data_IF_577146497708
#
_entry.id   IF_577146497708
#
_cell.length_a   1.000
_cell.length_b   1.000
_cell.length_c   1.000
_cell.angle_alpha   90.00
_cell.angle_beta   90.00
_cell.angle_gamma   90.00
#
_symmetry.space_group_name_H-M   'P 1'
#
loop_
_entity.id
_entity.type
_entity.pdbx_description
1 polymer ?
#
# COMPACT_ATOMS: atom_id res chain seq x y z
N UNK A 1 -11.99 -17.56 -6.79
CA UNK A 1 -11.76 -16.21 -7.25
C UNK A 1 -10.33 -15.67 -7.18
N UNK A 2 -9.40 -15.26 -8.56
CA UNK A 2 -8.23 -14.63 -7.95
C UNK A 2 -8.77 -13.60 -7.89
N UNK A 3 -8.83 -12.91 -6.39
CA UNK A 3 -8.62 -11.77 -6.35
C UNK A 3 -7.67 -10.98 -6.95
N UNK A 4 -7.72 -9.98 -7.70
CA UNK A 4 -6.21 -9.07 -8.00
C UNK A 4 -5.95 -8.44 -7.11
N UNK A 5 -4.36 -8.44 -6.33
CA UNK A 5 -4.59 -7.69 -5.26
C UNK A 5 -3.40 -6.49 -5.99
N UNK A 6 -3.97 -5.15 -5.23
CA UNK A 6 -4.07 -4.13 -5.44
C UNK A 6 -2.50 -3.66 -4.67
N UNK A 7 -1.42 -3.43 -5.48
CA UNK A 7 -0.43 -3.03 -4.45
C UNK A 7 -0.60 -1.89 -4.60
N UNK A 8 -0.18 -1.14 -2.81
CA UNK A 8 -0.37 0.62 -2.36
C UNK A 8 1.12 0.96 -1.73
N UNK A 9 1.19 2.10 -1.94
CA UNK A 9 2.74 2.89 -0.96
C UNK A 9 1.88 2.87 0.36
N UNK A 10 3.57 2.94 1.12
CA UNK A 10 2.88 3.25 2.73
C UNK A 10 2.05 4.18 3.10
N UNK A 11 2.46 5.32 2.27
CA UNK A 11 1.41 6.95 2.70
C UNK A 11 -0.02 6.44 2.46
N UNK A 12 0.03 5.92 1.24
CA UNK A 12 -2.02 5.50 1.06
C UNK A 12 -2.36 4.45 1.50
N UNK A 13 -1.75 3.69 1.91
CA UNK A 13 -2.56 3.15 3.54
C UNK A 13 -2.89 4.04 4.53
N UNK A 14 -1.59 4.81 4.98
CA UNK A 14 -1.94 5.66 6.38
C UNK A 14 -3.10 6.81 5.93
N UNK A 15 -3.01 7.34 4.77
CA UNK A 15 -4.04 8.39 4.26
C UNK A 15 -5.64 7.86 3.69
N UNK A 16 -5.69 6.29 3.25
CA UNK A 16 -6.87 6.13 3.27
C UNK A 16 -7.59 5.33 3.83
N UNK A 17 -6.73 4.35 4.84
CA UNK A 17 -7.23 3.11 5.58
C UNK A 17 -7.17 3.52 7.07
N UNK A 18 -6.45 5.08 7.49
CA UNK A 18 -6.42 5.12 8.58
C UNK A 18 -6.30 4.02 9.65
N UNK A 19 -5.06 3.17 10.10
CA UNK A 19 -4.84 2.70 11.11
C UNK A 19 -5.34 3.00 12.43
N UNK A 20 -5.88 2.79 13.27
CA UNK A 20 -5.98 2.78 14.63
C UNK A 20 -4.74 2.55 15.67
N UNK A 21 -4.47 3.37 16.25
CA UNK A 21 -3.60 3.04 17.55
C UNK A 21 -3.38 1.65 18.51
N UNK A 22 -3.01 1.39 18.88
CA UNK A 22 -2.68 -0.02 19.80
C UNK A 22 -3.22 0.75 21.02
N UNK A 23 -4.30 0.86 22.05
CA UNK A 23 -4.73 0.79 22.93
C UNK A 23 -4.32 0.20 24.39
N UNK A 24 -4.01 -1.31 24.10
CA UNK A 24 -4.05 -2.34 24.98
C UNK A 24 -2.83 -2.31 24.95
N UNK A 25 -1.68 -2.01 24.24
CA UNK A 25 -0.51 -2.09 25.01
C UNK A 25 0.30 -0.51 24.23
N UNK A 26 1.22 0.09 25.32
CA UNK A 26 1.65 1.47 24.87
C UNK A 26 3.33 1.01 24.67
N UNK A 27 3.71 2.00 22.97
CA UNK A 27 5.01 1.70 22.73
C UNK A 27 5.42 0.67 22.01
N UNK A 28 4.31 -0.23 21.12
CA UNK A 28 4.27 -1.45 20.34
C UNK A 28 4.74 -0.93 18.69
N UNK A 29 5.42 -1.94 18.46
CA UNK A 29 6.25 -1.67 16.88
C UNK A 29 4.89 -1.08 15.91
N UNK A 30 5.57 -0.61 15.03
CA UNK A 30 4.81 0.20 13.79
C UNK A 30 4.64 1.81 14.40
N UNK A 31 5.14 2.19 15.46
CA UNK A 31 4.94 3.76 15.99
C UNK A 31 3.47 3.36 16.90
N UNK A 32 3.48 2.58 17.45
CA UNK A 32 2.16 2.13 18.56
C UNK A 32 1.37 1.58 17.96
N UNK A 33 1.12 0.94 16.63
CA UNK A 33 0.03 0.61 15.37
C UNK A 33 -0.21 -0.85 15.48
N UNK A 34 0.65 -1.69 15.89
CA UNK A 34 0.46 -2.84 15.78
C UNK A 34 0.18 -3.88 17.05
N UNK A 35 -0.62 -4.82 16.73
CA UNK A 35 -1.39 -5.35 17.40
C UNK A 35 -0.45 -7.21 17.50
N UNK A 36 -0.44 -7.78 18.89
CA UNK A 36 0.37 -8.97 18.45
C UNK A 36 -0.51 -9.77 19.03
N UNK A 37 -0.03 -11.12 19.25
CA UNK A 37 -0.69 -12.10 19.28
C UNK A 37 -1.31 -12.47 21.18
N UNK A 38 -0.88 -11.51 21.90
CA UNK A 38 -0.77 -11.80 23.04
C UNK A 38 -2.59 -12.03 23.45
N UNK A 39 -3.07 -12.68 23.98
CA UNK A 39 -4.50 -13.26 24.35
C UNK A 39 -5.41 -11.84 24.58
N UNK A 40 -5.55 -11.14 25.39
CA UNK A 40 -5.94 -9.60 25.11
C UNK A 40 -6.22 -9.08 23.62
N UNK A 41 -4.73 -9.22 22.94
CA UNK A 41 -4.85 -8.54 21.59
C UNK A 41 -5.23 -9.40 20.54
N UNK A 42 -5.71 -10.69 20.38
CA UNK A 42 -6.26 -11.40 19.68
C UNK A 42 -8.02 -11.18 19.88
N UNK A 43 -8.12 -11.59 21.02
CA UNK A 43 -9.25 -11.33 21.31
C UNK A 43 -9.87 -9.94 20.71
N UNK A 44 -9.22 -8.61 21.01
CA UNK A 44 -9.73 -7.47 20.17
C UNK A 44 -9.50 -7.88 18.97
N UNK A 45 -8.83 -8.48 18.67
CA UNK A 45 -8.55 -8.44 16.69
C UNK A 45 -9.45 -9.17 16.14
N UNK A 46 -9.54 -10.52 17.06
CA UNK A 46 -11.06 -11.32 16.01
C UNK A 46 -12.28 -10.90 16.28
N UNK A 47 -12.53 -9.84 17.44
CA UNK A 47 -14.04 -8.89 17.52
C UNK A 47 -13.89 -8.04 16.45
N UNK A 48 -13.29 -7.43 15.27
CA UNK A 48 -13.17 -6.89 14.25
C UNK A 48 -13.98 -7.19 13.72
N UNK A 49 -14.00 -6.53 12.31
CA UNK A 49 -14.82 -7.22 11.30
C UNK A 49 -14.17 -7.42 10.19
N UNK A 50 -13.74 -9.16 9.25
CA UNK A 50 -12.78 -8.82 8.69
C UNK A 50 -11.86 -7.96 7.70
N UNK A 51 -12.53 -6.59 6.88
CA UNK A 51 -12.25 -6.00 6.20
C UNK A 51 -11.67 -4.81 7.15
N UNK A 52 -11.28 -4.66 8.28
CA UNK A 52 -10.94 -3.84 9.20
C UNK A 52 -9.73 -4.70 10.03
N UNK A 53 -8.96 -5.68 9.23
CA UNK A 53 -8.24 -6.08 9.87
C UNK A 53 -6.99 -6.71 8.87
N UNK A 54 -5.83 -6.20 8.79
CA UNK A 54 -4.19 -6.07 8.19
C UNK A 54 -3.19 -6.97 8.65
N UNK A 55 -2.81 -7.84 8.07
CA UNK A 55 -1.99 -8.31 8.42
C UNK A 55 -0.51 -8.23 8.00
N UNK A 56 0.47 -7.94 8.82
CA UNK A 56 1.89 -7.88 8.66
C UNK A 56 2.87 -9.32 8.59
N UNK A 57 3.15 -9.06 7.33
CA UNK A 57 3.63 -10.82 7.01
C UNK A 57 5.14 -10.34 7.24
N UNK A 58 6.15 -11.57 7.42
CA UNK A 58 7.47 -11.47 6.85
C UNK A 58 7.12 -12.45 5.78
N UNK A 59 7.67 -12.15 4.77
CA UNK A 59 8.28 -12.09 4.02
C UNK A 59 9.22 -12.56 2.81
N UNK A 60 9.73 -13.53 2.33
CA UNK A 60 11.44 -13.90 2.15
C UNK A 60 12.35 -12.94 2.06
N UNK A 61 11.78 -11.99 1.41
CA UNK A 61 12.94 -10.80 0.76
C UNK A 61 12.65 -9.53 1.92
N UNK A 62 11.08 -9.71 2.22
CA UNK A 62 10.46 -7.74 2.76
C UNK A 62 9.47 -8.34 3.67
N UNK A 63 9.35 -7.26 4.44
CA UNK A 63 7.94 -7.24 5.31
C UNK A 63 6.57 -6.91 4.51
N UNK A 64 5.61 -7.68 4.61
CA UNK A 64 4.35 -6.92 4.11
C UNK A 64 3.41 -6.79 4.81
N UNK A 65 2.52 -5.85 4.63
CA UNK A 65 1.14 -5.65 5.15
C UNK A 65 0.35 -5.50 4.16
N UNK A 66 -1.03 -7.18 4.39
CA UNK A 66 -1.90 -7.38 3.58
C UNK A 66 -2.75 -7.33 3.79
N UNK A 67 -4.02 -7.14 3.46
CA UNK A 67 -5.23 -7.03 3.70
C UNK A 67 -5.87 -8.50 4.04
N UNK A 68 -6.46 -8.40 5.26
CA UNK A 68 -7.37 -9.42 5.55
C UNK A 68 -6.31 -10.00 6.78
N UNK A 69 -6.71 -11.15 7.56
CA UNK A 69 -6.39 -12.09 8.22
C UNK A 69 -5.46 -12.99 8.30
N UNK A 70 -4.34 -13.25 8.45
CA UNK A 70 -3.40 -14.09 8.53
C UNK A 70 -2.79 -15.20 9.19
N UNK A 71 -2.70 -16.68 9.82
CA UNK A 71 -2.86 -16.96 10.63
C UNK A 71 -0.82 -17.89 10.50
N UNK A 72 -0.17 -17.81 9.31
CA UNK A 72 1.08 -18.11 9.10
C UNK A 72 1.96 -17.59 8.32
N UNK A 73 3.47 -16.96 8.92
CA UNK A 73 4.25 -16.14 8.36
C UNK A 73 3.53 -14.42 8.85
N UNK A 74 2.82 -14.55 9.97
CA UNK A 74 2.35 -12.78 10.45
C UNK A 74 3.30 -12.65 11.41
N UNK A 75 3.70 -11.22 11.88
CA UNK A 75 4.97 -10.36 12.54
C UNK A 75 3.47 -9.92 13.34
N UNK A 76 2.17 -9.79 13.34
CA UNK A 76 1.18 -9.06 13.97
C UNK A 76 0.43 -8.36 13.02
N UNK A 77 -0.76 -7.58 13.76
CA UNK A 77 -1.85 -7.35 12.77
C UNK A 77 -1.73 -5.82 13.09
N UNK A 78 -2.86 -4.85 11.78
CA UNK A 78 -2.82 -3.57 11.98
C UNK A 78 -4.66 -3.66 11.91
N UNK A 79 -5.10 -2.51 12.72
CA UNK A 79 -6.98 -2.76 12.71
C UNK A 79 -6.68 -0.81 12.00
N UNK A 80 -7.77 -0.95 10.46
CA UNK A 80 -7.72 0.15 10.53
C UNK A 80 -9.45 0.64 10.96
N UNK A 81 -9.51 2.20 10.74
CA UNK A 81 -10.59 2.79 10.67
C UNK A 81 -11.76 2.91 9.23
N UNK A 82 -10.97 2.83 8.79
CA UNK A 82 -12.01 2.57 7.02
C UNK A 82 -11.91 0.70 6.62
N UNK A 83 -12.98 0.25 6.20
CA UNK A 83 -13.23 -0.81 5.61
C UNK A 83 -12.07 -1.16 4.14
N UNK A 84 -11.26 -2.26 3.94
CA UNK A 84 -11.07 -2.80 2.61
C UNK A 84 -12.54 -2.71 1.83
N UNK A 85 -12.51 -2.34 0.69
CA UNK A 85 -13.64 -2.48 -0.30
C UNK A 85 -13.85 -3.95 -0.65
N UNK A 86 -14.91 -4.50 -0.86
CA UNK A 86 -15.57 -5.59 -1.50
C UNK A 86 -14.85 -5.68 -2.42
N UNK A 87 -14.30 -7.55 -2.45
CA UNK A 87 -13.98 -7.62 -3.92
C UNK A 87 -12.52 -7.18 -4.06
N UNK A 88 -11.65 -6.96 -3.28
CA UNK A 88 -10.39 -6.27 -3.35
C UNK A 88 -9.31 -6.76 -1.78
N UNK A 89 -8.43 -7.18 -2.73
CA UNK A 89 -7.50 -7.53 -2.04
C UNK A 89 -6.07 -6.77 -2.01
N UNK A 90 -5.28 -6.01 -0.51
CA UNK A 90 -4.28 -5.04 -0.80
C UNK A 90 -3.29 -5.94 -0.19
N UNK A 91 -2.00 -4.80 -0.60
CA UNK A 91 -0.64 -5.26 -0.40
C UNK A 91 -0.07 -3.84 -0.03
N UNK A 92 0.50 -3.85 1.19
CA UNK A 92 1.22 -2.29 1.03
C UNK A 92 2.77 -2.45 0.63
N UNK A 93 3.33 -1.97 0.13
CA UNK A 93 4.86 -1.97 -0.35
C UNK A 93 5.45 -0.86 -0.22
N UNK A 94 6.58 -0.85 0.04
CA UNK A 94 7.63 0.42 0.72
C UNK A 94 8.26 0.53 -0.83
N UNK A 95 8.37 2.16 -1.62
CA UNK A 95 7.92 1.94 -3.08
C UNK A 95 9.81 2.40 -3.42
N UNK A 96 10.34 2.12 -2.60
CA UNK A 96 11.83 1.75 -2.84
C UNK A 96 11.74 0.78 -4.11
N UNK A 97 11.13 -0.40 -4.40
CA UNK A 97 11.36 -1.31 -5.04
C UNK A 97 10.80 -0.42 -6.89
N UNK A 98 11.67 0.63 -7.12
CA UNK A 98 12.14 1.77 -8.23
C UNK A 98 11.17 0.82 -9.30
N UNK A 99 10.04 1.33 -9.80
CA UNK A 99 9.78 1.83 -11.46
C UNK A 99 10.15 0.30 -11.66
N UNK A 100 9.04 -0.93 -12.12
CA UNK A 100 8.34 -1.44 -13.29
C UNK A 100 8.01 -0.95 -13.81
N UNK A 101 8.37 -0.01 -14.85
CA UNK A 101 8.37 0.42 -15.86
C UNK A 101 8.48 -0.17 -17.52
N UNK A 102 7.62 -0.01 -18.45
CA UNK A 102 7.81 -1.39 -19.28
C UNK A 102 9.19 -0.22 -20.10
N UNK A 103 9.25 0.46 -19.74
CA UNK A 103 10.10 1.79 -20.71
C UNK A 103 11.58 2.09 -19.27
N UNK A 104 12.15 1.11 -19.42
CA UNK A 104 13.78 1.44 -18.96
C UNK A 104 14.53 3.04 -19.23
N UNK A 105 15.53 3.06 -18.46
CA UNK A 105 16.29 3.98 -18.23
C UNK A 105 16.98 4.17 -19.81
N UNK A 106 17.24 2.95 -20.35
CA UNK A 106 18.59 2.99 -21.11
C UNK A 106 17.57 3.03 -22.83
N UNK A 107 16.15 2.77 -22.38
CA UNK A 107 15.56 3.21 -23.69
C UNK A 107 15.22 4.50 -23.58
N UNK A 108 14.99 5.26 -22.62
CA UNK A 108 14.66 6.91 -22.33
C UNK A 108 15.90 7.79 -23.50
N UNK A 109 16.80 6.92 -23.00
CA UNK A 109 18.42 7.24 -22.94
C UNK A 109 18.53 7.61 -24.55
N UNK A 110 18.55 6.02 -24.91
CA UNK A 110 18.22 5.94 -26.88
C UNK A 110 17.11 6.96 -27.57
N UNK A 111 16.40 7.02 -26.82
CA UNK A 111 15.31 7.81 -27.50
C UNK A 111 15.80 9.20 -27.22
N UNK A 112 15.91 9.85 -26.00
CA UNK A 112 16.66 11.29 -26.22
C UNK A 112 17.20 11.71 -27.15
N UNK A 113 18.61 11.04 -27.58
CA UNK A 113 20.05 11.11 -28.31
C UNK A 113 19.11 11.58 -29.48
N UNK A 114 18.56 10.78 -30.55
CA UNK A 114 17.50 11.08 -31.33
C UNK A 114 16.81 12.49 -30.77
N UNK A 115 15.77 13.16 -30.06
CA UNK A 115 15.38 13.82 -30.14
C UNK A 115 16.33 15.39 -29.33
N UNK A 116 17.15 15.24 -28.43
CA UNK A 116 17.57 15.71 -27.55
C UNK A 116 19.19 15.62 -27.51
N UNK A 117 20.39 15.56 -28.68
CA UNK A 117 21.22 15.08 -29.06
C UNK A 117 22.41 15.42 -27.87
N UNK A 118 21.96 17.11 -27.25
CA UNK A 118 22.90 17.10 -25.60
C UNK A 118 22.45 16.80 -24.69
N UNK A 119 21.89 16.21 -24.43
CA UNK A 119 21.52 15.26 -23.02
C UNK A 119 22.30 14.37 -22.13
N UNK A 120 23.04 14.72 -21.48
CA UNK A 120 23.69 13.93 -21.00
C UNK A 120 23.08 12.53 -19.65
N UNK A 121 23.39 11.77 -19.30
CA UNK A 121 22.86 10.56 -18.21
C UNK A 121 22.13 11.30 -17.02
N UNK A 122 23.03 12.18 -15.76
CA UNK A 122 22.24 12.66 -15.28
C UNK A 122 21.15 13.60 -15.61
N UNK A 123 20.73 14.40 -17.00
CA UNK A 123 19.68 14.78 -16.72
C UNK A 123 18.23 13.86 -17.80
N UNK A 124 19.13 12.89 -18.16
CA UNK A 124 17.99 11.96 -18.66
C UNK A 124 17.31 11.15 -17.34
N UNK A 125 18.04 10.73 -16.26
CA UNK A 125 17.77 10.60 -15.02
C UNK A 125 16.65 11.16 -14.62
N UNK A 126 17.07 12.77 -14.52
CA UNK A 126 16.46 13.55 -13.91
C UNK A 126 14.69 13.32 -14.60
N UNK A 127 15.07 13.32 -15.88
CA UNK A 127 13.35 13.41 -17.15
C UNK A 127 12.81 12.12 -17.08
N UNK A 128 13.72 10.71 -17.08
CA UNK A 128 13.28 9.71 -16.01
C UNK A 128 12.05 9.69 -14.94
N UNK A 129 12.88 10.14 -13.85
CA UNK A 129 12.13 10.59 -12.43
C UNK A 129 11.14 11.49 -12.90
N UNK A 130 11.24 12.68 -12.95
CA UNK A 130 10.31 13.36 -13.73
C UNK A 130 9.20 12.85 -14.17
N UNK A 131 9.48 12.01 -15.44
CA UNK A 131 8.19 11.70 -15.80
C UNK A 131 7.26 10.32 -15.27
N UNK A 132 8.44 9.38 -14.64
CA UNK A 132 7.80 8.07 -13.56
C UNK A 132 6.63 9.00 -12.21
N UNK A 133 7.61 10.06 -12.11
CA UNK A 133 6.97 10.86 -10.37
C UNK A 133 5.55 11.39 -10.76
N UNK A 134 5.17 11.92 -12.26
CA UNK A 134 4.32 12.45 -12.42
C UNK A 134 3.11 11.88 -12.89
N UNK A 135 2.91 10.59 -14.16
CA UNK A 135 2.84 9.35 -14.43
C UNK A 135 2.04 8.81 -13.10
N UNK A 136 2.85 8.44 -12.04
CA UNK A 136 2.70 7.39 -10.54
C UNK A 136 1.69 8.38 -10.00
N UNK A 137 1.62 9.70 -9.89
CA UNK A 137 1.21 10.45 -8.72
C UNK A 137 -0.33 10.50 -9.88
N UNK A 138 -0.86 10.88 -11.21
CA UNK A 138 -1.17 10.80 -11.59
C UNK A 138 -2.46 9.34 -11.14
N UNK A 139 -1.74 8.42 -11.32
CA UNK A 139 -2.69 7.34 -11.37
C UNK A 139 -3.33 6.59 -9.74
N UNK A 140 -2.10 7.49 -9.07
CA UNK A 140 -1.89 6.82 -7.69
C UNK A 140 -3.15 7.72 -7.49
N UNK A 141 -3.44 9.29 -7.85
CA UNK A 141 -4.58 10.00 -7.13
C UNK A 141 -5.91 9.49 -7.93
N UNK A 142 -5.78 8.81 -9.02
CA UNK A 142 -7.18 8.36 -9.84
C UNK A 142 -7.92 6.95 -9.27
N UNK A 143 -6.59 6.44 -8.10
CA UNK A 143 -6.62 5.43 -7.53
C UNK A 143 -7.50 5.61 -6.51
N UNK A 144 -6.84 7.12 -5.45
CA UNK A 144 -7.60 7.32 -4.14
C UNK A 144 -8.34 7.68 -4.37
N UNK A 145 -9.20 8.57 -5.24
CA UNK A 145 -10.63 8.88 -5.44
C UNK A 145 -11.75 8.06 -5.00
N UNK A 146 -10.94 6.73 -6.57
CA UNK A 146 -11.94 5.80 -6.82
C UNK A 146 -12.02 4.88 -5.24
N UNK A 147 -10.84 4.63 -4.75
CA UNK A 147 -11.11 3.73 -3.08
C UNK A 147 -11.86 4.32 -2.25
N UNK A 148 -12.55 5.97 -2.08
CA UNK A 148 -13.17 7.08 -1.39
C UNK A 148 -14.39 6.96 -1.70
N UNK A 149 -14.47 6.77 -3.23
CA UNK A 149 -15.88 6.62 -3.67
C UNK A 149 -16.50 4.80 -3.32
N UNK A 150 -15.61 3.92 -3.33
CA UNK A 150 -16.41 2.94 -3.08
C UNK A 150 -16.54 2.65 -1.34
N UNK A 151 -15.93 2.80 -0.75
CA UNK A 151 -15.57 3.09 0.69
C UNK A 151 -16.99 3.93 0.90
N UNK A 152 -17.22 5.11 0.21
CA UNK A 152 -18.68 5.76 0.90
C UNK A 152 -19.85 4.75 0.13
N UNK A 153 -19.62 4.18 -1.11
CA UNK A 153 -20.84 3.10 -1.49
C UNK A 153 -21.29 2.68 -0.74
N UNK A 154 -20.26 1.59 -0.26
CA UNK A 154 -20.50 0.39 0.86
C UNK A 154 -21.05 0.64 2.22
N UNK A 155 -20.97 2.07 2.72
CA UNK A 155 -21.75 2.48 3.27
C UNK A 155 -23.15 2.90 3.41
N UNK A 156 -23.57 2.96 2.11
CA UNK A 156 -25.08 3.33 1.62
C UNK A 156 -25.97 2.13 1.52
N UNK A 157 -25.69 1.08 0.99
CA UNK A 157 -26.09 -0.10 1.39
C UNK A 157 -26.33 -0.96 2.34
N UNK A 158 -26.16 -0.79 3.86
CA UNK A 158 -26.07 -0.83 4.65
C UNK A 158 -26.99 -0.14 5.86
N UNK A 159 -28.00 0.61 5.41
CA UNK A 159 -28.24 1.38 5.82
C UNK A 159 -30.10 1.01 5.70
#
# INVERSE_FOLDING_TARGET
MTHNTLIIRDEDFWEVFHPKQNHLVEDTSWGGFMFETSEEELDYILSQKPEHIWTILEGDTMIIISSGYHLVNRIGYLITKKPIPDGFDFEVQDDDLKKQFIIGVDTILETAKDLLPDMNYGEAEDLYDNISDEIFEEANNAIRYRLHELQSESKNEGA
#
